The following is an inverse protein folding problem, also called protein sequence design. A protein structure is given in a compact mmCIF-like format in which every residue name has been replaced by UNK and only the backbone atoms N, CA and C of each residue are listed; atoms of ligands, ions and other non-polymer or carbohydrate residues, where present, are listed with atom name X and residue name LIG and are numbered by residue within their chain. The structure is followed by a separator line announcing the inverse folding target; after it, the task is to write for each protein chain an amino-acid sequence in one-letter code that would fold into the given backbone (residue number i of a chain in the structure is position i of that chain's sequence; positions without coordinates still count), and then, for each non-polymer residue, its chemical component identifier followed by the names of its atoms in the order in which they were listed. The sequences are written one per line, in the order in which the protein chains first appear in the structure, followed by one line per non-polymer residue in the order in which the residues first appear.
data_IF_903173133060
#
_entry.id   IF_903173133060
#
_cell.length_a   1.000
_cell.length_b   1.000
_cell.length_c   1.000
_cell.angle_alpha   90.00
_cell.angle_beta   90.00
_cell.angle_gamma   90.00
#
_symmetry.space_group_name_H-M   'P 1'
#
loop_
_entity.id
_entity.type
_entity.pdbx_description
1 polymer ?
#
# COMPACT_ATOMS: atom_id res chain seq x y z
N UNK A 1 10.88 -7.32 14.66
CA UNK A 1 11.72 -8.55 14.73
C UNK A 1 11.62 -8.37 12.82
N UNK A 2 12.09 -7.10 12.22
CA UNK A 2 11.68 -6.89 10.69
C UNK A 2 13.04 -7.49 9.69
N UNK A 3 13.52 -8.44 10.17
CA UNK A 3 14.66 -8.82 9.38
C UNK A 3 13.71 -10.17 8.75
N UNK A 4 12.53 -10.49 8.73
CA UNK A 4 11.68 -11.79 8.11
C UNK A 4 10.85 -11.56 7.23
N UNK A 5 10.28 -9.96 6.71
CA UNK A 5 9.01 -9.63 6.15
C UNK A 5 9.63 -8.88 4.91
N UNK A 6 9.08 -9.51 3.84
CA UNK A 6 9.10 -8.31 2.73
C UNK A 6 8.13 -7.02 2.45
N UNK A 7 8.83 -5.97 2.01
CA UNK A 7 7.88 -4.43 2.16
C UNK A 7 7.32 -4.80 0.55
N UNK A 8 6.25 -4.09 -0.23
CA UNK A 8 5.88 -3.83 -0.84
C UNK A 8 5.09 -2.60 -0.95
N UNK A 9 4.95 -0.88 -1.34
CA UNK A 9 4.75 -0.13 -1.30
C UNK A 9 3.76 0.06 -2.52
N UNK A 10 2.40 0.15 -2.33
CA UNK A 10 1.74 0.63 -3.61
C UNK A 10 1.15 2.22 -3.00
N UNK A 11 1.37 3.10 -4.10
CA UNK A 11 1.10 4.26 -4.15
C UNK A 11 0.18 4.52 -5.17
N UNK A 12 -1.17 5.36 -5.06
CA UNK A 12 -1.53 6.04 -5.32
C UNK A 12 -1.60 7.17 -6.61
N UNK A 13 -1.67 7.44 -8.09
CA UNK A 13 -0.77 8.52 -8.47
C UNK A 13 -2.06 8.93 -9.42
N UNK A 14 -3.40 9.16 -8.91
CA UNK A 14 -4.84 9.13 -9.51
C UNK A 14 -4.67 11.06 -9.43
N UNK A 15 -5.63 11.70 -10.37
CA UNK A 15 -5.48 12.54 -10.67
C UNK A 15 -5.81 13.59 -9.17
N UNK A 16 -6.27 13.42 -8.10
CA UNK A 16 -6.93 13.36 -6.81
C UNK A 16 -5.40 13.99 -5.68
N UNK A 17 -4.39 13.06 -6.13
CA UNK A 17 -3.29 13.02 -5.20
C UNK A 17 -2.47 14.58 -5.39
N UNK A 18 -2.99 15.01 -6.37
CA UNK A 18 -2.48 16.68 -6.64
C UNK A 18 -2.93 17.82 -5.96
N UNK A 19 -4.40 17.22 -5.38
CA UNK A 19 -4.90 18.15 -4.22
C UNK A 19 -4.38 18.38 -3.48
N UNK A 20 -4.65 19.65 -2.60
CA UNK A 20 -4.20 20.17 -1.14
C UNK A 20 -5.08 19.94 -0.22
N UNK A 21 -4.88 19.33 0.83
CA UNK A 21 -5.80 19.20 2.18
C UNK A 21 -5.56 20.79 2.83
N UNK A 22 -7.18 20.69 4.00
CA UNK A 22 -7.23 21.64 4.44
C UNK A 22 -6.41 21.83 5.57
N UNK A 23 -5.28 23.23 6.04
CA UNK A 23 -4.39 23.01 6.92
C UNK A 23 -2.99 22.81 6.34
N UNK A 24 -2.55 22.18 5.37
CA UNK A 24 -1.51 22.04 4.76
C UNK A 24 -1.33 22.92 3.67
N UNK A 25 0.08 22.70 2.77
CA UNK A 25 0.98 23.78 2.30
C UNK A 25 0.93 23.18 0.69
N UNK A 26 0.90 21.61 0.85
CA UNK A 26 1.35 20.53 0.09
C UNK A 26 0.39 20.02 0.06
N UNK A 27 0.51 19.42 -1.50
CA UNK A 27 -0.54 18.06 -2.17
C UNK A 27 -0.31 17.07 -1.16
N UNK A 28 -1.00 16.01 -1.58
CA UNK A 28 -1.22 14.84 -1.26
C UNK A 28 0.22 13.71 -1.80
N UNK A 29 0.42 14.59 -3.01
CA UNK A 29 1.62 13.68 -3.53
C UNK A 29 2.79 14.45 -3.06
N UNK A 30 2.64 15.14 -2.78
CA UNK A 30 3.92 16.14 -2.16
C UNK A 30 4.34 15.47 -0.69
N UNK A 31 3.42 15.00 0.20
CA UNK A 31 3.61 14.60 1.55
C UNK A 31 3.72 12.59 1.56
N UNK A 32 2.68 12.17 0.45
CA UNK A 32 3.37 10.92 -0.08
C UNK A 32 4.74 10.94 -0.27
N UNK A 33 5.49 11.53 -1.33
CA UNK A 33 6.71 12.10 -1.70
C UNK A 33 7.68 11.38 0.10
N UNK A 34 7.53 12.59 0.54
CA UNK A 34 8.27 12.90 1.71
C UNK A 34 8.38 11.61 2.72
N UNK A 35 7.26 11.13 2.73
CA UNK A 35 6.86 9.89 3.71
C UNK A 35 7.35 8.78 3.35
N UNK A 36 7.40 8.64 1.69
CA UNK A 36 8.10 7.26 0.69
C UNK A 36 9.72 7.32 1.13
N UNK A 37 10.20 8.64 1.39
CA UNK A 37 11.50 8.92 1.06
C UNK A 37 12.01 8.19 2.85
N UNK A 38 11.38 9.07 3.59
CA UNK A 38 11.38 8.30 5.40
C UNK A 38 11.24 6.74 5.65
N UNK A 39 10.75 6.26 4.63
CA UNK A 39 10.31 4.75 4.70
C UNK A 39 11.01 4.17 4.37
N UNK A 40 11.87 4.53 2.81
CA UNK A 40 12.94 4.09 2.01
C UNK A 40 14.41 4.49 3.18
N UNK A 41 14.53 5.60 3.62
CA UNK A 41 15.64 5.22 4.39
C UNK A 41 15.85 4.47 5.57
N UNK A 42 14.78 4.56 6.43
CA UNK A 42 14.79 3.50 7.26
C UNK A 42 14.72 1.86 7.23
N UNK A 43 13.75 1.62 5.73
CA UNK A 43 14.69 0.44 5.02
C UNK A 43 15.74 0.03 4.78
N UNK A 44 16.52 1.01 3.82
CA UNK A 44 17.81 0.95 3.58
C UNK A 44 18.82 0.22 4.66
N UNK A 45 18.30 0.70 6.06
CA UNK A 45 19.29 0.82 6.94
C UNK A 45 18.69 -0.88 7.36
N UNK A 46 18.04 -1.55 7.84
CA UNK A 46 17.36 -2.73 7.92
C UNK A 46 17.51 -3.97 6.83
N UNK A 47 17.24 -3.51 5.65
CA UNK A 47 17.14 -4.25 4.59
C UNK A 47 18.05 -3.24 2.96
N UNK A 48 19.20 -4.14 2.82
CA UNK A 48 20.08 -3.44 1.50
C UNK A 48 19.42 -4.20 0.44
N UNK A 49 18.06 -4.90 0.43
CA UNK A 49 17.90 -5.25 -0.99
C UNK A 49 17.02 -4.42 -1.19
N UNK A 50 16.35 -3.40 -0.26
CA UNK A 50 15.15 -2.09 -0.86
C UNK A 50 13.89 -2.50 -0.84
N UNK A 51 12.86 -1.92 -0.92
CA UNK A 51 11.78 -1.97 -1.05
C UNK A 51 11.09 -2.04 -2.41
N UNK A 52 10.12 -2.59 -2.85
CA UNK A 52 9.35 -2.59 -3.42
C UNK A 52 8.41 -1.57 -3.86
N UNK A 53 8.03 -0.76 -5.19
CA UNK A 53 7.02 0.41 -5.06
C UNK A 53 6.77 -0.08 -6.50
N UNK A 54 5.12 0.33 -6.34
CA UNK A 54 4.36 0.54 -7.41
C UNK A 54 3.80 1.63 -7.37
N UNK A 55 3.57 2.58 -8.71
CA UNK A 55 2.87 3.68 -8.84
C UNK A 55 1.43 3.06 -9.28
N UNK A 56 0.43 3.37 -9.20
CA UNK A 56 -0.78 3.23 -10.30
C UNK A 56 -1.78 4.43 -9.94
N UNK A 57 -2.44 4.01 -11.25
CA UNK A 57 -3.47 4.88 -11.76
C UNK A 57 -4.51 4.16 -12.61
N UNK A 58 -4.84 4.50 -13.40
CA UNK A 58 -5.39 3.32 -14.79
C UNK A 58 -4.58 2.49 -15.14
N UNK A 59 -3.40 2.33 -14.82
CA UNK A 59 -2.24 1.57 -14.84
C UNK A 59 -1.33 1.67 -14.59
N UNK A 60 -0.62 0.77 -13.75
CA UNK A 60 0.58 0.53 -13.07
C UNK A 60 1.87 0.61 -13.42
N UNK A 61 2.75 0.60 -12.65
CA UNK A 61 4.29 0.61 -12.91
C UNK A 61 5.00 -0.12 -11.80
N UNK A 62 5.77 -0.73 -11.49
CA UNK A 62 6.47 -1.72 -10.67
C UNK A 62 8.03 -0.91 -10.49
N UNK A 63 8.77 -1.12 -9.53
CA UNK A 63 9.55 -0.34 -9.16
C UNK A 63 10.87 -1.49 -8.42
N UNK A 64 11.76 -2.45 -8.29
CA UNK A 64 12.42 -3.21 -7.11
C UNK A 64 13.73 -2.58 -7.17
N UNK A 65 13.92 -3.07 -5.90
CA UNK A 65 15.04 -2.77 -5.05
C UNK A 65 15.03 -0.98 -5.03
N UNK A 66 13.85 -0.78 -4.41
CA UNK A 66 13.86 0.87 -4.38
C UNK A 66 14.94 1.18 -3.15
N UNK A 67 16.17 2.12 -3.17
CA UNK A 67 16.35 3.05 -2.29
C UNK A 67 16.14 4.62 -2.35
N UNK A 68 16.55 5.07 -1.17
CA UNK A 68 16.08 6.25 -0.91
C UNK A 68 16.31 7.08 -2.01
N UNK A 69 17.43 7.31 -2.96
CA UNK A 69 17.76 7.85 -3.76
C UNK A 69 16.96 7.70 -4.69
N UNK A 70 16.68 6.96 -5.56
CA UNK A 70 15.42 5.59 -6.68
C UNK A 70 14.37 6.28 -5.76
N UNK A 71 13.85 6.83 -4.54
CA UNK A 71 12.50 7.18 -4.60
C UNK A 71 12.35 8.96 -5.05
N UNK A 72 13.22 9.70 -5.05
CA UNK A 72 13.66 10.81 -5.36
C UNK A 72 13.07 10.75 -7.19
N UNK A 73 13.80 10.18 -7.56
CA UNK A 73 13.67 9.99 -8.96
C UNK A 73 12.31 9.60 -9.52
N UNK A 74 11.83 8.34 -8.80
CA UNK A 74 10.21 7.73 -8.84
C UNK A 74 9.43 9.44 -9.32
N UNK A 75 9.56 10.06 -8.09
CA UNK A 75 8.32 10.77 -8.04
C UNK A 75 9.02 12.21 -8.95
N UNK A 76 10.01 12.51 -9.71
CA UNK A 76 10.44 13.29 -10.23
C UNK A 76 9.86 12.80 -11.75
N UNK A 77 9.73 11.56 -12.23
CA UNK A 77 9.36 11.00 -13.40
C UNK A 77 7.94 10.74 -13.34
N UNK A 78 6.98 11.14 -12.38
CA UNK A 78 5.60 10.86 -12.35
C UNK A 78 4.98 11.70 -11.86
N UNK A 79 3.80 12.15 -12.58
CA UNK A 79 2.92 13.05 -11.51
C UNK A 79 1.47 12.45 -11.55
N UNK A 80 1.03 12.99 -11.02
CA UNK A 80 -0.66 12.51 -10.41
C UNK A 80 -1.25 12.96 -12.19
N UNK A 81 -2.51 11.30 -12.24
CA UNK A 81 -2.85 11.33 -13.31
C UNK A 81 -3.87 10.43 -13.52
N UNK A 82 -5.23 10.55 -14.34
CA UNK A 82 -6.13 9.66 -14.24
C UNK A 82 -6.94 8.81 -13.16
N UNK A 83 -7.41 7.54 -13.46
CA UNK A 83 -8.31 6.55 -12.52
C UNK A 83 -7.50 5.67 -11.74
N UNK A 84 -7.65 5.07 -11.12
CA UNK A 84 -8.02 4.31 -9.66
C UNK A 84 -8.30 2.93 -9.71
N UNK A 85 -7.50 2.28 -10.86
CA UNK A 85 -7.35 0.96 -10.87
C UNK A 85 -6.47 -0.05 -9.99
N UNK A 86 -6.92 0.16 -8.87
CA UNK A 86 -6.31 -0.48 -7.87
C UNK A 86 -6.39 -2.32 -7.55
N UNK A 87 -7.35 -2.71 -8.47
CA UNK A 87 -7.84 -3.95 -8.83
C UNK A 87 -6.38 -4.55 -9.68
N UNK A 88 -5.55 -4.12 -10.36
CA UNK A 88 -4.96 -4.98 -11.25
C UNK A 88 -3.23 -4.38 -10.81
N UNK A 89 -3.51 -3.54 -9.88
CA UNK A 89 -1.78 -3.43 -8.96
C UNK A 89 -1.66 -4.07 -7.61
N UNK A 90 -3.27 -4.39 -6.88
CA UNK A 90 -3.15 -5.51 -5.99
C UNK A 90 -2.86 -6.84 -6.68
N UNK A 91 -3.56 -7.26 -7.56
CA UNK A 91 -3.41 -8.82 -8.33
C UNK A 91 -2.12 -8.97 -8.20
N UNK A 92 -1.41 -8.31 -9.58
CA UNK A 92 0.20 -7.87 -9.48
C UNK A 92 0.98 -8.49 -7.96
N UNK A 93 0.82 -7.46 -7.42
CA UNK A 93 1.45 -7.78 -5.87
C UNK A 93 1.54 -9.03 -5.43
N UNK A 94 0.41 -9.24 -5.03
CA UNK A 94 -0.51 -10.91 -4.48
C UNK A 94 0.33 -11.65 -5.34
N UNK A 95 0.30 -12.03 -6.84
CA UNK A 95 0.79 -12.92 -7.49
C UNK A 95 2.22 -12.91 -7.30
N UNK A 96 3.01 -11.49 -7.05
CA UNK A 96 4.60 -11.08 -7.24
C UNK A 96 5.12 -12.24 -5.89
N UNK A 97 4.44 -12.30 -4.61
CA UNK A 97 4.58 -12.83 -3.37
C UNK A 97 4.46 -14.29 -3.59
N UNK A 98 3.03 -14.86 -4.39
CA UNK A 98 2.62 -16.44 -4.64
C UNK A 98 3.96 -16.71 -5.13
N UNK A 99 4.63 -16.34 -6.47
CA UNK A 99 5.64 -16.70 -6.86
C UNK A 99 7.19 -16.56 -6.37
N UNK A 100 7.30 -15.32 -5.38
CA UNK A 100 8.34 -15.81 -4.93
C UNK A 100 8.32 -17.03 -3.45
N UNK A 101 6.98 -17.18 -3.00
CA UNK A 101 6.73 -18.21 -2.21
C UNK A 101 7.27 -19.28 -2.66
N UNK A 102 6.66 -19.89 -3.88
CA UNK A 102 6.46 -21.08 -4.77
C UNK A 102 8.16 -21.47 -4.77
N UNK A 103 8.55 -19.81 -5.11
CA UNK A 103 9.86 -20.35 -5.52
C UNK A 103 11.16 -20.65 -4.17
N UNK A 104 10.65 -20.49 -2.79
CA UNK A 104 11.53 -20.37 -1.49
C UNK A 104 12.36 -18.97 -1.19
N UNK A 105 11.83 -18.02 -2.46
CA UNK A 105 12.71 -16.59 -2.13
C UNK A 105 11.66 -15.48 -1.54
N UNK A 106 10.33 -16.09 -0.81
CA UNK A 106 10.01 -15.37 0.53
C UNK A 106 10.26 -15.13 1.77
N UNK A 107 10.75 -13.97 2.21
CA UNK A 107 11.67 -14.38 3.93
C UNK A 107 10.98 -14.71 5.03
N UNK A 108 9.87 -14.17 5.11
CA UNK A 108 8.98 -15.16 6.18
C UNK A 108 7.57 -14.18 6.01
N UNK A 109 6.99 -13.92 5.03
CA UNK A 109 5.88 -13.01 4.57
C UNK A 109 5.97 -11.54 4.16
N UNK A 110 4.79 -11.42 3.47
CA UNK A 110 4.56 -9.59 2.81
C UNK A 110 3.87 -8.77 3.52
N UNK A 111 4.15 -7.72 3.84
CA UNK A 111 3.50 -6.63 4.33
C UNK A 111 3.09 -5.71 3.00
N UNK A 112 2.09 -5.56 2.39
CA UNK A 112 1.67 -4.83 1.09
C UNK A 112 1.30 -3.02 1.98
N UNK A 113 1.63 -2.64 2.07
CA UNK A 113 1.05 -0.81 2.36
C UNK A 113 0.99 -0.25 0.72
N UNK A 114 -0.72 0.25 1.15
CA UNK A 114 -1.43 0.52 -0.07
C UNK A 114 -2.04 1.86 0.24
N UNK A 115 -1.45 3.03 -0.33
CA UNK A 115 -1.40 4.64 0.10
C UNK A 115 -2.55 5.22 -0.79
N UNK A 116 -3.65 5.47 -0.63
CA UNK A 116 -4.65 6.18 -1.91
C UNK A 116 -5.79 7.05 -1.40
N UNK A 117 -5.89 7.72 -1.80
CA UNK A 117 -6.71 9.33 -1.42
C UNK A 117 -8.33 9.10 -2.16
N UNK A 118 -8.65 8.14 -2.56
CA UNK A 118 -10.11 7.61 -3.42
C UNK A 118 -10.65 6.10 -3.14
N UNK A 119 -11.33 5.97 -3.80
CA UNK A 119 -12.11 4.77 -4.26
C UNK A 119 -11.64 4.28 -5.34
N UNK A 120 -11.69 2.88 -5.39
CA UNK A 120 -11.23 2.13 -6.30
C UNK A 120 -12.27 2.51 -7.72
N UNK A 121 -12.13 2.42 -8.99
CA UNK A 121 -12.91 2.37 -10.16
C UNK A 121 -13.35 0.84 -9.74
N UNK A 122 -13.31 0.02 -9.54
CA UNK A 122 -14.19 -1.33 -9.10
C UNK A 122 -13.88 -1.61 -7.76
N UNK A 123 -14.61 -1.54 -6.50
CA UNK A 123 -14.87 -2.13 -5.69
C UNK A 123 -14.88 -3.59 -5.19
N UNK A 124 -16.01 -4.37 -6.31
CA UNK A 124 -16.08 -5.80 -6.16
C UNK A 124 -14.80 -6.67 -6.62
N UNK A 125 -13.89 -5.96 -7.81
CA UNK A 125 -12.90 -7.22 -7.51
C UNK A 125 -11.43 -6.79 -6.82
N UNK A 126 -11.56 -5.99 -6.13
CA UNK A 126 -10.57 -5.49 -5.39
C UNK A 126 -10.89 -6.31 -3.90
N UNK A 127 -12.51 -6.47 -3.66
CA UNK A 127 -12.63 -7.72 -2.39
C UNK A 127 -12.31 -9.17 -3.26
N UNK A 128 -12.62 -9.41 -4.31
CA UNK A 128 -12.50 -10.67 -4.88
C UNK A 128 -11.18 -11.26 -5.22
N UNK A 129 -10.13 -10.11 -5.26
CA UNK A 129 -9.10 -10.54 -5.52
C UNK A 129 -8.22 -10.95 -4.08
N UNK A 130 -8.62 -9.84 -2.78
CA UNK A 130 -8.05 -10.40 -1.32
C UNK A 130 -8.30 -11.77 -1.42
N UNK A 131 -9.89 -11.81 -1.35
CA UNK A 131 -10.71 -13.28 -0.69
C UNK A 131 -9.77 -14.40 -1.59
N UNK A 132 -9.43 -14.19 -2.28
CA UNK A 132 -8.70 -15.23 -3.31
C UNK A 132 -7.12 -15.65 -3.29
N UNK A 133 -6.84 -14.39 -2.50
CA UNK A 133 -5.41 -14.35 -2.09
C UNK A 133 -5.35 -15.38 -0.49
N UNK A 134 -6.69 -15.07 0.05
CA UNK A 134 -6.38 -15.85 1.35
C UNK A 134 -6.62 -17.02 1.10
N UNK A 135 -7.02 -17.68 0.52
CA UNK A 135 -8.05 -18.86 -0.18
C UNK A 135 -6.12 -19.49 -0.51
N UNK A 136 -5.33 -19.31 -0.40
CA UNK A 136 -3.70 -19.43 -1.16
C UNK A 136 -3.14 -19.75 0.11
N UNK A 137 -3.13 -18.75 0.70
CA UNK A 137 -2.44 -19.07 2.02
C UNK A 137 -2.34 -19.95 3.15
N UNK A 138 -1.87 -19.79 3.80
CA UNK A 138 -1.52 -21.04 5.32
C UNK A 138 -1.92 -20.80 6.62
N UNK A 139 -1.70 -19.46 6.50
CA UNK A 139 -1.83 -18.33 8.15
C UNK A 139 -1.75 -17.29 7.34
N UNK A 140 -2.48 -16.64 8.35
CA UNK A 140 -2.49 -15.18 8.17
C UNK A 140 -1.14 -14.31 8.29
N UNK A 141 -0.24 -14.73 8.77
CA UNK A 141 1.20 -14.21 8.77
C UNK A 141 2.13 -14.61 7.49
N UNK A 142 1.72 -15.17 6.69
CA UNK A 142 2.17 -15.02 5.31
C UNK A 142 1.81 -13.54 4.65
N UNK A 143 0.66 -12.93 4.30
CA UNK A 143 0.95 -11.73 3.86
C UNK A 143 -0.22 -10.69 4.81
N UNK A 144 0.21 -9.85 4.87
CA UNK A 144 -0.54 -8.36 5.22
C UNK A 144 -0.44 -7.25 4.27
N UNK A 145 -2.19 -6.60 4.62
CA UNK A 145 -2.35 -5.35 3.76
C UNK A 145 -2.96 -4.46 4.07
N UNK A 146 -2.11 -3.68 4.83
CA UNK A 146 -2.38 -1.88 5.34
C UNK A 146 -2.95 -1.09 4.18
N UNK A 147 -3.85 -0.86 4.21
CA UNK A 147 -4.39 0.37 3.09
C UNK A 147 -4.27 1.72 4.40
N UNK A 148 -3.84 3.00 3.98
CA UNK A 148 -3.76 4.33 4.69
C UNK A 148 -4.33 5.01 3.40
N UNK A 149 -5.02 5.58 4.10
CA UNK A 149 -6.31 6.96 3.36
C UNK A 149 -5.38 8.23 3.76
N UNK A 150 -5.22 8.71 2.95
CA UNK A 150 -4.51 9.77 2.61
C UNK A 150 -5.83 11.19 2.12
N UNK A 151 -6.29 12.50 2.29
CA UNK A 151 -7.19 13.01 2.10
C UNK A 151 -8.86 12.67 3.16
N UNK A 152 -10.23 13.49 2.97
CA UNK A 152 -11.28 13.07 3.38
C UNK A 152 -12.05 12.71 2.39
N UNK A 153 -12.15 12.30 1.89
CA UNK A 153 -13.44 11.08 1.65
C UNK A 153 -13.82 10.46 1.46
N UNK A 154 -15.06 10.90 1.91
CA UNK A 154 -16.16 9.69 2.81
C UNK A 154 -16.55 8.20 2.19
N UNK A 155 -16.59 8.52 0.63
CA UNK A 155 -16.85 7.43 -0.19
C UNK A 155 -15.13 6.21 0.20
N UNK A 156 -14.24 7.25 0.33
CA UNK A 156 -12.88 6.02 0.30
C UNK A 156 -12.90 5.65 1.98
N UNK A 157 -13.23 6.40 2.60
CA UNK A 157 -13.54 5.84 4.30
C UNK A 157 -14.31 4.87 4.46
N UNK A 158 -15.82 4.76 3.97
CA UNK A 158 -16.49 3.69 3.94
C UNK A 158 -16.00 2.47 3.25
N UNK A 159 -15.33 2.63 1.72
CA UNK A 159 -14.94 1.35 0.91
C UNK A 159 -13.77 0.68 1.67
N UNK A 160 -13.13 1.58 2.23
CA UNK A 160 -11.82 0.99 3.46
C UNK A 160 -11.81 0.18 4.61
N UNK A 161 -12.84 1.11 4.98
CA UNK A 161 -13.52 0.05 6.45
C UNK A 161 -14.10 -1.18 6.21
N UNK A 162 -15.15 -0.84 4.90
CA UNK A 162 -15.47 -2.16 4.21
C UNK A 162 -15.10 -3.31 4.32
N UNK A 163 -13.59 -2.78 3.43
CA UNK A 163 -12.87 -4.09 3.09
C UNK A 163 -11.82 -4.89 4.48
N UNK A 164 -11.75 -3.68 5.39
CA UNK A 164 -11.32 -4.36 7.04
C UNK A 164 -12.40 -5.16 8.04
N UNK A 165 -13.93 -4.60 7.83
CA UNK A 165 -14.39 -5.60 8.67
C UNK A 165 -15.64 -6.29 7.78
N UNK A 166 -15.31 -6.28 6.31
CA UNK A 166 -16.23 -7.55 6.11
C UNK A 166 -15.29 -8.59 5.02
N UNK A 167 -14.52 -9.07 4.99
CA UNK A 167 -13.80 -9.90 4.00
C UNK A 167 -14.18 -11.28 5.00
N UNK A 168 -14.14 -11.28 6.15
CA UNK A 168 -13.92 -12.83 6.45
C UNK A 168 -15.77 -13.13 6.59
N UNK A 169 -16.33 -12.19 6.36
CA UNK A 169 -17.87 -12.34 6.38
C UNK A 169 -18.18 -12.74 5.07
N UNK A 170 -17.28 -12.79 3.91
CA UNK A 170 -17.96 -12.82 2.71
C UNK A 170 -17.00 -13.94 2.26
N UNK A 171 -16.08 -14.28 2.49
CA UNK A 171 -15.57 -15.57 1.86
C UNK A 171 -14.11 -15.69 2.26
N UNK A 172 -13.01 -14.55 3.02
CA UNK A 172 -12.00 -14.65 2.90
C UNK A 172 -11.80 -15.44 4.53
N UNK A 173 -10.47 -16.41 4.20
CA UNK A 173 -9.74 -17.66 4.86
C UNK A 173 -8.92 -17.06 6.33
N UNK A 174 -8.77 -15.79 6.07
CA UNK A 174 -8.24 -15.19 6.70
C UNK A 174 -8.02 -13.37 7.10
N UNK A 175 -8.32 -12.78 8.12
CA UNK A 175 -7.83 -11.65 8.22
C UNK A 175 -6.69 -11.38 8.08
N UNK A 176 -6.76 -10.54 7.18
CA UNK A 176 -5.23 -9.61 6.42
C UNK A 176 -5.02 -8.59 6.00
N UNK A 177 -6.09 -7.53 6.46
CA UNK A 177 -6.49 -6.27 6.08
C UNK A 177 -6.41 -5.67 7.04
N UNK A 178 -5.93 -4.18 7.13
CA UNK A 178 -6.02 -3.00 7.94
C UNK A 178 -5.94 -1.91 7.50
N UNK A 179 -6.86 -1.10 8.43
CA UNK A 179 -7.12 0.07 7.41
C UNK A 179 -7.36 1.73 8.27
N UNK A 180 -6.04 2.29 8.27
CA UNK A 180 -5.80 3.18 9.02
C UNK A 180 -6.19 4.73 8.26
N UNK A 181 -7.26 5.46 8.74
CA UNK A 181 -8.10 6.56 7.94
C UNK A 181 -7.25 7.78 8.50
N UNK A 182 -7.65 8.89 8.11
CA UNK A 182 -7.18 9.97 8.26
C UNK A 182 -7.63 10.09 9.52
N UNK A 183 -8.95 10.01 10.20
CA UNK A 183 -9.31 10.46 11.54
C UNK A 183 -7.98 9.59 12.41
N UNK A 184 -7.94 8.62 12.16
CA UNK A 184 -6.70 7.46 13.12
C UNK A 184 -5.44 7.92 13.51
N UNK A 185 -5.48 8.81 12.41
CA UNK A 185 -3.94 10.00 12.20
C UNK A 185 -3.69 11.06 13.04
N UNK A 186 -5.12 11.76 13.94
CA UNK A 186 -5.04 12.29 14.60
C UNK A 186 -3.62 13.24 14.91
N UNK A 187 -2.98 12.64 15.35
CA UNK A 187 -1.46 13.07 16.17
C UNK A 187 -0.02 12.18 15.80
N UNK A 188 -0.04 11.63 14.45
CA UNK A 188 0.57 11.00 13.66
C UNK A 188 0.79 11.60 12.29
N UNK A 189 2.19 11.89 11.51
CA UNK A 189 2.49 11.95 10.37
C UNK A 189 1.84 10.86 9.67
N UNK A 190 1.86 10.91 8.12
CA UNK A 190 2.14 9.75 7.11
C UNK A 190 3.59 9.03 7.30
N UNK A 191 4.56 9.19 7.62
CA UNK A 191 5.34 8.80 8.00
C UNK A 191 5.48 7.88 8.95
N UNK A 192 5.33 8.31 9.89
CA UNK A 192 5.17 7.65 11.37
C UNK A 192 4.15 6.60 11.42
N UNK A 193 2.95 6.54 11.00
CA UNK A 193 2.11 5.67 10.26
C UNK A 193 2.99 4.54 9.29
N UNK A 194 3.71 4.60 8.29
CA UNK A 194 4.78 4.18 7.20
C UNK A 194 5.41 2.99 8.26
N UNK A 195 6.28 4.01 9.40
CA UNK A 195 6.76 3.46 9.77
C UNK A 195 6.82 2.61 11.09
N UNK A 196 5.20 2.94 11.72
CA UNK A 196 4.41 1.72 12.71
C UNK A 196 4.34 0.48 12.02
N UNK A 197 3.73 0.76 10.78
CA UNK A 197 3.53 -0.66 10.24
C UNK A 197 4.81 -1.69 9.71
N UNK A 198 5.92 -1.23 9.80
CA UNK A 198 6.67 -1.99 9.80
C UNK A 198 7.31 -2.34 10.89
N UNK A 199 6.89 -1.68 11.64
CA UNK A 199 7.30 -2.06 13.02
C UNK A 199 6.91 -3.15 14.05
N UNK A 200 5.34 -3.49 13.47
CA UNK A 200 4.70 -4.49 13.91
C UNK A 200 4.54 -6.10 13.01
#
# INVERSE_FOLDING_TARGET
MLDKRDYTLIIDKSGSMSNTDRGTNKSRWEIVKESTLALARKCDQLDPDGITVYLFSGKFKRYDNVSAVKVEQIFQENDPMGGTNLTAVLQDAINQFFQRKKAGQAKGGETILVITDGEPDDRRSVFEVIIEATKKMNSDAELAISFIQVGSDASATDFLKALDDKLQSIGANFDIVDTITLADMEDMTLAEVLLSAIND
#
